data_IF_054976295113
#
_entry.id   IF_054976295113
#
_cell.length_a   1.000
_cell.length_b   1.000
_cell.length_c   1.000
_cell.angle_alpha   90.00
_cell.angle_beta   90.00
_cell.angle_gamma   90.00
#
_symmetry.space_group_name_H-M   'P 1'
#
loop_
_entity.id
_entity.type
_entity.pdbx_description
1 polymer ?
#
# COMPACT_ATOMS: atom_id res chain seq x y z
N UNK A 1 20.47 -14.28 10.24
CA UNK A 1 20.60 -14.24 9.49
C UNK A 1 18.90 -13.52 8.87
N UNK A 2 19.05 -12.29 8.13
CA UNK A 2 17.88 -12.12 7.23
C UNK A 2 17.20 -13.26 6.43
N UNK A 3 15.75 -13.26 6.54
CA UNK A 3 15.76 -14.23 5.31
C UNK A 3 14.88 -13.39 4.30
N UNK A 4 14.78 -13.88 3.10
CA UNK A 4 14.03 -12.72 2.31
C UNK A 4 13.03 -13.62 2.04
N UNK A 5 11.87 -12.62 1.53
CA UNK A 5 10.42 -13.35 1.87
C UNK A 5 9.57 -12.88 0.32
N UNK A 6 8.99 -13.86 -0.25
CA UNK A 6 7.87 -13.03 -1.86
C UNK A 6 6.82 -13.65 -1.01
N UNK A 7 6.08 -12.50 -1.10
CA UNK A 7 4.71 -12.74 -1.25
C UNK A 7 3.57 -12.75 -2.03
N UNK A 8 2.73 -13.60 -2.91
CA UNK A 8 1.83 -13.33 -3.56
C UNK A 8 0.21 -13.47 -3.04
N UNK A 9 0.20 -12.56 -3.04
CA UNK A 9 -1.41 -11.95 -2.60
C UNK A 9 -2.69 -11.89 -4.29
N UNK A 10 -4.14 -12.13 -3.48
CA UNK A 10 -4.73 -12.07 -4.27
C UNK A 10 -6.04 -13.41 -4.06
N UNK A 11 -6.75 -12.71 -4.70
CA UNK A 11 -7.98 -13.30 -4.70
C UNK A 11 -7.87 -14.97 -5.36
N UNK A 12 -8.73 -15.96 -4.88
CA UNK A 12 -8.35 -17.51 -5.45
C UNK A 12 -8.73 -17.13 -6.89
N UNK A 13 -7.89 -18.00 -7.46
CA UNK A 13 -7.87 -18.64 -8.68
C UNK A 13 -7.25 -17.42 -9.32
N UNK A 14 -6.84 -16.43 -9.01
CA UNK A 14 -6.04 -15.60 -9.63
C UNK A 14 -4.54 -15.50 -10.30
N UNK A 15 -4.47 -16.62 -10.32
CA UNK A 15 -2.58 -17.14 -10.80
C UNK A 15 -1.45 -17.06 -10.43
N UNK A 16 -1.79 -17.42 -8.46
CA UNK A 16 -0.76 -16.85 -7.90
C UNK A 16 0.32 -18.51 -8.24
N UNK A 17 -0.58 -19.46 -7.74
CA UNK A 17 0.03 -20.66 -7.88
C UNK A 17 0.53 -21.09 -9.40
N UNK A 18 0.00 -20.88 -10.39
CA UNK A 18 0.82 -20.41 -11.57
C UNK A 18 1.60 -20.10 -11.47
N UNK A 19 2.05 -18.67 -11.09
CA UNK A 19 3.10 -18.32 -11.54
C UNK A 19 4.04 -18.45 -10.51
N UNK A 20 3.87 -19.01 -9.44
CA UNK A 20 4.68 -19.32 -8.21
C UNK A 20 5.25 -20.88 -9.13
N UNK A 21 4.56 -21.85 -9.56
CA UNK A 21 5.59 -22.83 -10.19
C UNK A 21 5.81 -22.40 -11.72
N UNK A 22 5.75 -21.33 -12.58
CA UNK A 22 6.89 -20.92 -13.36
C UNK A 22 8.31 -20.06 -12.98
N UNK A 23 7.71 -19.65 -11.47
CA UNK A 23 8.95 -19.37 -10.88
C UNK A 23 9.63 -20.15 -10.22
N UNK A 24 9.74 -21.38 -10.00
CA UNK A 24 10.30 -22.24 -9.16
C UNK A 24 11.01 -23.84 -10.36
N UNK A 25 10.22 -23.48 -11.54
CA UNK A 25 10.52 -24.01 -12.58
C UNK A 25 12.19 -23.30 -13.48
N UNK A 26 11.77 -22.24 -13.45
CA UNK A 26 13.30 -21.10 -14.21
C UNK A 26 14.62 -21.05 -13.37
N UNK A 27 15.42 -21.88 -14.36
CA UNK A 27 16.69 -21.80 -13.60
C UNK A 27 17.42 -21.05 -13.01
N UNK A 28 17.53 -19.95 -13.83
CA UNK A 28 17.74 -18.38 -13.46
C UNK A 28 16.92 -18.22 -12.10
N UNK A 29 16.19 -18.23 -11.84
CA UNK A 29 15.36 -18.45 -9.97
C UNK A 29 16.45 -19.37 -8.98
N UNK A 30 16.58 -20.85 -9.64
CA UNK A 30 16.90 -21.31 -8.96
C UNK A 30 19.04 -21.30 -8.48
N UNK A 31 19.08 -20.12 -7.63
CA UNK A 31 20.53 -20.21 -7.15
C UNK A 31 20.96 -21.31 -6.45
N UNK A 32 20.36 -22.09 -6.09
CA UNK A 32 20.70 -23.84 -4.71
C UNK A 32 20.19 -23.25 -3.59
N UNK A 33 19.43 -22.07 -3.46
CA UNK A 33 19.17 -21.60 -1.73
C UNK A 33 18.13 -22.54 -1.77
N UNK A 34 17.80 -23.22 -0.55
CA UNK A 34 16.63 -24.12 0.30
C UNK A 34 15.67 -22.57 0.31
N UNK A 35 14.81 -23.67 -0.36
CA UNK A 35 13.88 -22.40 -0.29
C UNK A 35 12.35 -23.06 0.43
N UNK A 36 11.49 -22.49 1.07
CA UNK A 36 10.29 -22.68 1.60
C UNK A 36 9.19 -22.00 1.65
N UNK A 37 8.39 -23.18 0.80
CA UNK A 37 6.82 -22.28 0.06
C UNK A 37 6.13 -22.66 1.06
N UNK A 38 5.07 -21.46 1.08
CA UNK A 38 3.96 -21.94 2.19
C UNK A 38 2.75 -21.52 1.31
N UNK A 39 1.98 -22.45 1.38
CA UNK A 39 0.43 -22.76 0.59
C UNK A 39 -0.64 -22.04 1.27
N UNK A 40 -1.24 -21.03 1.89
CA UNK A 40 -2.21 -20.57 2.72
C UNK A 40 -3.53 -21.14 2.36
N UNK A 41 -3.39 -21.55 0.78
CA UNK A 41 -4.66 -21.34 0.03
C UNK A 41 -4.87 -22.88 -0.78
N UNK A 42 -6.09 -23.57 -0.87
CA UNK A 42 -6.17 -24.71 -1.77
C UNK A 42 -6.87 -23.77 -2.96
N UNK A 43 -6.37 -24.00 -4.20
CA UNK A 43 -7.11 -23.70 -5.16
C UNK A 43 -6.73 -24.53 -6.20
N UNK A 44 -7.60 -24.53 -7.85
CA UNK A 44 -7.22 -25.15 -8.71
C UNK A 44 -6.37 -25.71 -9.22
N UNK A 45 -4.75 -24.92 -8.99
CA UNK A 45 -3.97 -25.47 -9.56
C UNK A 45 -3.00 -25.73 -8.03
N UNK A 46 -2.41 -27.42 -8.02
CA UNK A 46 -1.62 -27.64 -7.39
C UNK A 46 -0.39 -27.41 -8.00
N UNK A 47 1.13 -27.27 -7.27
CA UNK A 47 1.90 -27.57 -7.98
C UNK A 47 2.83 -28.82 -8.13
N UNK A 48 3.41 -29.24 -9.13
CA UNK A 48 4.19 -30.00 -9.41
C UNK A 48 5.43 -29.87 -8.98
N UNK A 49 6.23 -30.39 -7.64
CA UNK A 49 7.33 -30.30 -8.15
C UNK A 49 8.20 -31.27 -8.32
N UNK A 50 7.93 -32.14 -9.39
CA UNK A 50 8.50 -33.04 -10.35
C UNK A 50 9.03 -32.37 -11.33
N UNK A 51 8.72 -30.99 -11.75
CA UNK A 51 8.81 -30.04 -12.95
C UNK A 51 9.97 -28.85 -12.24
N UNK A 52 10.18 -28.39 -10.66
CA UNK A 52 11.37 -27.35 -10.90
C UNK A 52 12.65 -27.54 -10.90
N UNK A 53 13.04 -27.03 -11.10
CA UNK A 53 14.28 -27.15 -11.89
C UNK A 53 15.78 -27.06 -10.78
N UNK A 54 15.45 -26.91 -9.49
CA UNK A 54 16.30 -27.71 -8.39
C UNK A 54 15.48 -28.67 -6.99
N UNK A 55 15.79 -29.60 -6.65
CA UNK A 55 15.57 -30.45 -5.63
C UNK A 55 15.65 -29.88 -3.93
N UNK A 56 15.83 -28.48 -3.87
CA UNK A 56 15.84 -27.42 -3.32
C UNK A 56 15.08 -26.30 -2.08
N UNK A 57 13.49 -27.05 -2.80
CA UNK A 57 12.28 -26.62 -2.22
C UNK A 57 11.62 -27.39 -1.90
N UNK A 58 11.21 -26.96 -0.91
CA UNK A 58 10.15 -27.76 0.60
C UNK A 58 8.78 -26.65 0.34
N UNK A 59 7.62 -27.57 0.58
CA UNK A 59 6.29 -27.09 0.34
C UNK A 59 5.43 -27.53 1.51
N UNK A 60 4.84 -26.71 1.97
CA UNK A 60 4.38 -26.70 3.51
C UNK A 60 3.16 -26.22 3.43
N UNK A 61 1.85 -26.79 3.77
CA UNK A 61 0.51 -25.88 3.76
C UNK A 61 -0.19 -25.76 5.11
N UNK A 62 -0.62 -24.29 5.12
CA UNK A 62 -0.90 -23.54 6.28
C UNK A 62 -2.30 -23.13 5.82
N UNK A 63 -3.31 -24.17 6.79
CA UNK A 63 -4.78 -24.06 5.91
C UNK A 63 -6.00 -22.99 7.06
N UNK A 64 -5.00 -22.77 8.22
CA UNK A 64 -5.79 -21.60 9.41
C UNK A 64 -4.55 -20.70 9.69
N UNK A 65 -4.95 -19.21 9.74
CA UNK A 65 -4.54 -17.96 10.38
C UNK A 65 -4.13 -18.43 11.72
N UNK A 66 -4.71 -19.51 12.29
CA UNK A 66 -4.30 -19.92 14.11
C UNK A 66 -2.67 -20.76 13.79
N UNK A 67 -2.10 -20.99 12.66
CA UNK A 67 -0.73 -21.96 12.22
C UNK A 67 -0.07 -21.04 11.55
N UNK A 68 -0.64 -19.41 11.07
CA UNK A 68 0.47 -18.24 10.86
C UNK A 68 0.85 -17.54 11.98
N UNK A 69 1.61 -18.37 12.91
CA UNK A 69 2.32 -17.97 13.95
C UNK A 69 4.01 -17.69 13.83
N UNK A 70 4.83 -16.63 14.61
CA UNK A 70 6.07 -16.79 14.65
C UNK A 70 7.10 -18.07 14.83
N UNK A 71 6.21 -18.50 16.10
CA UNK A 71 6.61 -19.92 16.42
C UNK A 71 6.59 -21.18 15.47
N UNK A 72 5.23 -21.13 14.92
CA UNK A 72 5.59 -22.46 13.57
C UNK A 72 6.03 -21.45 12.34
N UNK A 73 6.10 -20.36 11.88
CA UNK A 73 6.51 -20.39 10.84
C UNK A 73 8.17 -20.66 11.28
N UNK A 74 9.15 -19.93 12.28
CA UNK A 74 10.55 -20.44 12.93
C UNK A 74 11.06 -22.04 12.58
N UNK A 75 9.77 -22.65 13.01
CA UNK A 75 9.87 -24.20 13.15
C UNK A 75 9.91 -24.30 12.05
N UNK A 76 8.98 -24.25 10.81
CA UNK A 76 9.13 -24.76 9.35
C UNK A 76 10.46 -24.32 8.92
N UNK A 77 10.92 -23.43 9.28
CA UNK A 77 12.12 -22.58 8.19
C UNK A 77 12.94 -23.33 8.84
N UNK A 78 13.60 -23.71 9.88
CA UNK A 78 14.37 -24.60 10.72
C UNK A 78 14.19 -25.76 10.09
N UNK A 79 13.15 -27.03 10.01
CA UNK A 79 12.82 -28.34 9.57
C UNK A 79 13.82 -28.24 8.27
N UNK A 80 13.48 -27.08 7.19
CA UNK A 80 14.09 -27.22 5.63
C UNK A 80 15.19 -26.68 6.03
N UNK A 81 15.76 -25.84 6.71
CA UNK A 81 17.04 -25.12 7.00
C UNK A 81 16.89 -23.77 5.74
N UNK A 82 15.61 -23.46 5.41
CA UNK A 82 15.10 -22.01 4.07
C UNK A 82 16.24 -21.35 4.48
N UNK A 83 16.87 -20.25 3.34
CA UNK A 83 17.40 -19.24 3.12
C UNK A 83 16.60 -18.51 2.27
N UNK A 84 15.13 -18.89 1.80
CA UNK A 84 14.71 -18.33 1.47
C UNK A 84 12.98 -18.58 1.40
N UNK A 85 12.25 -17.76 1.56
CA UNK A 85 10.24 -18.25 1.58
C UNK A 85 9.79 -17.49 -0.08
N UNK A 86 8.56 -18.53 0.00
CA UNK A 86 7.56 -17.62 -1.08
C UNK A 86 6.54 -18.43 0.11
N UNK A 87 5.32 -17.06 -0.44
CA UNK A 87 4.36 -17.19 0.49
C UNK A 87 3.11 -17.15 -0.28
N UNK A 88 2.54 -17.99 -0.79
CA UNK A 88 1.14 -17.69 -1.51
C UNK A 88 0.06 -17.39 -0.46
N UNK A 89 -0.25 -16.13 -0.16
CA UNK A 89 -1.16 -15.94 0.86
C UNK A 89 -2.62 -16.62 0.28
N UNK A 90 -3.67 -16.09 1.93
CA UNK A 90 -4.58 -16.34 1.40
C UNK A 90 -5.35 -15.44 0.67
N UNK A 91 -6.29 -14.94 -0.08
CA UNK A 91 -6.93 -13.84 -0.47
C UNK A 91 -7.90 -13.54 0.56
N UNK A 92 -8.56 -14.44 1.07
CA UNK A 92 -9.64 -13.66 2.29
C UNK A 92 -8.68 -13.28 3.86
N UNK A 93 -7.52 -13.27 3.72
CA UNK A 93 -6.93 -13.10 5.05
C UNK A 93 -6.28 -11.80 4.96
N UNK A 94 -6.33 -10.87 6.01
CA UNK A 94 -5.67 -9.17 5.94
C UNK A 94 -4.05 -9.38 6.24
N UNK A 95 -3.59 -8.63 5.05
CA UNK A 95 -1.82 -8.09 5.44
C UNK A 95 -1.34 -7.75 6.61
N UNK A 96 -2.14 -7.45 7.25
CA UNK A 96 -1.71 -7.09 8.99
C UNK A 96 -1.50 -8.29 9.51
N UNK A 97 -2.20 -9.53 9.60
CA UNK A 97 -1.99 -10.93 10.28
C UNK A 97 -0.33 -11.29 9.46
N UNK A 98 -0.47 -11.18 8.41
CA UNK A 98 0.78 -11.55 7.69
C UNK A 98 2.02 -10.94 8.47
N UNK A 99 1.98 -9.43 8.49
CA UNK A 99 3.01 -8.88 9.20
C UNK A 99 3.20 -8.89 10.73
N UNK A 100 2.24 -8.92 11.12
CA UNK A 100 2.22 -9.21 12.53
C UNK A 100 2.88 -10.38 13.14
N UNK A 101 2.45 -11.35 12.36
CA UNK A 101 3.05 -12.80 12.69
C UNK A 101 3.66 -13.10 11.85
N UNK A 102 4.80 -12.76 11.09
CA UNK A 102 6.28 -12.77 10.63
C UNK A 102 7.05 -13.14 11.22
N UNK A 103 7.75 -13.90 11.54
CA UNK A 103 9.47 -14.00 12.35
C UNK A 103 9.90 -12.42 12.05
N UNK A 104 10.90 -12.00 13.05
CA UNK A 104 11.99 -10.73 12.87
C UNK A 104 12.95 -11.02 11.87
N UNK A 105 13.29 -12.13 11.35
CA UNK A 105 14.24 -12.21 10.93
C UNK A 105 14.19 -11.99 9.11
N UNK A 106 12.49 -12.54 9.34
CA UNK A 106 12.15 -12.52 7.79
C UNK A 106 11.77 -11.03 7.24
N UNK A 107 12.56 -10.73 6.22
CA UNK A 107 12.05 -9.48 5.65
C UNK A 107 11.84 -9.53 3.92
N UNK A 108 10.14 -9.22 3.67
CA UNK A 108 9.51 -9.18 2.49
C UNK A 108 10.24 -8.62 1.54
N UNK A 109 10.95 -9.37 0.61
CA UNK A 109 11.74 -9.06 -0.73
C UNK A 109 10.76 -8.20 -1.75
N UNK A 110 9.83 -8.91 -1.78
CA UNK A 110 8.92 -8.38 -2.80
C UNK A 110 7.70 -9.00 -2.50
N UNK A 111 6.18 -8.30 -2.61
CA UNK A 111 5.30 -8.52 -2.57
C UNK A 111 4.46 -8.10 -3.86
N UNK A 112 3.88 -9.14 -4.55
CA UNK A 112 3.21 -9.02 -5.53
C UNK A 112 1.75 -9.70 -5.64
N UNK A 113 0.63 -8.71 -6.11
CA UNK A 113 -0.95 -8.94 -6.08
C UNK A 113 -1.09 -9.98 -7.60
N UNK A 114 -1.77 -10.49 -7.63
CA UNK A 114 -2.36 -11.40 -9.08
C UNK A 114 -3.85 -10.91 -9.31
N UNK A 115 -4.27 -10.79 -10.23
CA UNK A 115 -5.71 -10.84 -10.39
C UNK A 115 -6.09 -11.00 -11.79
N UNK A 116 -7.29 -11.54 -12.18
CA UNK A 116 -8.11 -11.41 -13.71
C UNK A 116 -8.34 -10.28 -13.92
N UNK A 117 -8.07 -9.76 -15.34
CA UNK A 117 -8.21 -8.37 -15.70
C UNK A 117 -9.72 -8.12 -15.95
N UNK A 118 -10.00 -9.48 -16.14
CA UNK A 118 -11.70 -9.09 -16.60
C UNK A 118 -12.62 -8.94 -15.80
N UNK A 119 -12.47 -9.80 -14.27
CA UNK A 119 -13.23 -10.14 -12.92
C UNK A 119 -12.91 -9.38 -11.83
N UNK A 120 -11.75 -8.59 -11.79
CA UNK A 120 -10.84 -8.07 -10.92
C UNK A 120 -11.73 -6.52 -10.38
N UNK A 121 -12.57 -5.87 -11.79
CA UNK A 121 -13.14 -4.48 -11.02
C UNK A 121 -14.58 -5.04 -10.31
N UNK A 122 -15.32 -6.46 -10.84
CA UNK A 122 -16.29 -6.80 -9.80
C UNK A 122 -15.62 -7.48 -8.62
N UNK A 123 -14.66 -7.74 -8.53
CA UNK A 123 -13.99 -8.04 -7.22
C UNK A 123 -14.09 -6.80 -5.89
N UNK A 124 -13.11 -5.89 -7.09
CA UNK A 124 -12.97 -4.39 -6.21
C UNK A 124 -14.25 -4.10 -5.67
N UNK A 125 -15.43 -4.00 -6.40
CA UNK A 125 -16.51 -3.60 -6.12
C UNK A 125 -16.86 -4.41 -5.05
N UNK A 126 -17.24 -5.46 -4.97
CA UNK A 126 -18.23 -6.17 -3.87
C UNK A 126 -17.13 -6.70 -2.45
N UNK A 127 -15.60 -6.88 -2.56
CA UNK A 127 -14.77 -7.15 -1.50
C UNK A 127 -13.63 -5.73 -1.43
N UNK A 128 -14.22 -4.87 -1.83
CA UNK A 128 -13.21 -3.32 -1.91
C UNK A 128 -12.34 -3.75 -0.87
N UNK A 129 -12.35 -3.97 0.64
CA UNK A 129 -11.75 -3.63 1.68
C UNK A 129 -10.52 -4.59 1.84
N UNK A 130 -10.70 -5.80 1.02
CA UNK A 130 -9.82 -6.87 0.96
C UNK A 130 -9.35 -6.44 -0.69
N UNK A 131 -9.66 -6.01 -1.60
CA UNK A 131 -8.67 -5.78 -2.32
C UNK A 131 -7.94 -4.19 -2.18
N UNK A 132 -8.34 -3.29 -1.37
CA UNK A 132 -7.29 -2.26 -1.22
C UNK A 132 -6.38 -2.95 -0.57
N UNK A 133 -6.39 -3.81 0.77
CA UNK A 133 -5.34 -4.33 1.88
C UNK A 133 -4.54 -5.08 0.73
N UNK A 134 -4.71 -5.45 -0.45
CA UNK A 134 -3.54 -6.31 -1.03
C UNK A 134 -2.96 -5.26 -1.51
N UNK A 135 -3.47 -4.05 -2.62
CA UNK A 135 -3.38 -3.08 -3.05
C UNK A 135 -1.91 -2.93 -2.66
N UNK A 136 -2.51 -2.04 -1.13
CA UNK A 136 -1.80 -1.11 -0.18
C UNK A 136 -0.04 -1.73 -0.02
N UNK A 137 -0.40 -3.17 0.05
CA UNK A 137 1.39 -3.82 0.21
C UNK A 137 1.90 -3.75 -1.34
N UNK A 138 1.01 -4.28 -2.19
CA UNK A 138 1.63 -4.61 -3.15
C UNK A 138 2.95 -3.80 -3.70
N UNK A 139 3.79 -4.36 -4.73
CA UNK A 139 5.17 -3.57 -5.03
C UNK A 139 5.32 -3.91 -6.48
N UNK A 140 3.92 -4.50 -6.95
CA UNK A 140 3.62 -5.23 -8.62
C UNK A 140 2.35 -5.71 -8.51
N UNK A 141 1.34 -5.26 -9.69
CA UNK A 141 -0.05 -5.94 -9.50
C UNK A 141 -0.20 -6.60 -10.98
N UNK A 142 0.06 -7.59 -11.14
CA UNK A 142 0.03 -8.51 -12.26
C UNK A 142 -1.58 -8.64 -12.70
N UNK A 143 -2.11 -8.10 -13.35
CA UNK A 143 -3.53 -8.29 -14.20
C UNK A 143 -3.19 -9.62 -15.43
N UNK A 144 -3.84 -10.72 -15.27
CA UNK A 144 -3.37 -11.65 -16.04
C UNK A 144 -4.76 -12.07 -17.03
N UNK A 145 -4.82 -13.08 -17.60
CA UNK A 145 -5.69 -13.62 -18.81
C UNK A 145 -6.20 -12.07 -19.14
N UNK A 146 -5.32 -11.31 -19.74
CA UNK A 146 -5.88 -10.25 -20.17
C UNK A 146 -6.26 -10.23 -21.63
N UNK A 147 -6.93 -9.49 -22.39
CA UNK A 147 -7.70 -9.63 -23.61
C UNK A 147 -6.71 -8.58 -24.40
N UNK A 148 -6.22 -8.46 -25.82
CA UNK A 148 -5.43 -7.43 -26.88
C UNK A 148 -6.76 -6.67 -27.03
N UNK A 149 -6.92 -4.97 -26.48
CA UNK A 149 -7.56 -4.30 -26.39
C UNK A 149 -8.68 -4.11 -24.92
N UNK A 150 -8.73 -4.38 -24.18
CA UNK A 150 -9.54 -3.67 -23.15
C UNK A 150 -8.91 -2.96 -22.75
N UNK A 151 -10.24 -2.53 -21.64
CA UNK A 151 -9.75 -1.13 -21.34
C UNK A 151 -8.98 -1.10 -19.93
N UNK A 152 -7.73 -0.90 -20.59
CA UNK A 152 -6.38 -0.47 -18.87
C UNK A 152 -6.91 0.31 -18.04
N UNK A 153 -7.40 1.65 -18.61
CA UNK A 153 -7.41 2.56 -18.01
C UNK A 153 -8.66 2.58 -16.63
N UNK A 154 -9.58 1.50 -16.60
CA UNK A 154 -10.26 1.02 -15.60
C UNK A 154 -9.42 0.76 -14.38
N UNK A 155 -8.46 -0.33 -14.65
CA UNK A 155 -7.64 -1.14 -14.19
C UNK A 155 -6.85 -0.26 -13.11
N UNK A 156 -6.26 0.54 -14.37
CA UNK A 156 -5.27 1.86 -13.69
C UNK A 156 -6.08 2.79 -13.05
N UNK A 157 -7.05 2.85 -13.05
CA UNK A 157 -7.86 3.89 -11.75
C UNK A 157 -7.91 3.46 -11.07
N UNK A 158 -8.55 1.97 -10.67
CA UNK A 158 -8.46 0.79 -9.26
C UNK A 158 -7.18 1.21 -8.63
N UNK A 159 -5.92 0.89 -8.93
CA UNK A 159 -4.87 0.96 -8.63
C UNK A 159 -4.67 2.20 -8.35
N UNK A 160 -4.40 3.11 -9.23
CA UNK A 160 -3.63 4.18 -8.57
C UNK A 160 -4.94 5.07 -7.88
N UNK A 161 -6.16 4.84 -7.46
CA UNK A 161 -6.90 4.97 -6.73
C UNK A 161 -6.13 4.69 -5.13
N UNK A 162 -5.66 3.56 -4.64
CA UNK A 162 -4.92 3.11 -4.03
C UNK A 162 -3.50 3.42 -3.57
N UNK A 163 -2.85 3.44 -4.58
CA UNK A 163 -1.16 3.76 -4.41
C UNK A 163 -0.62 4.23 -5.90
N UNK A 164 -0.08 5.14 -5.98
CA UNK A 164 1.08 5.57 -7.09
C UNK A 164 2.05 5.12 -7.31
N UNK A 165 2.53 4.04 -6.38
CA UNK A 165 3.87 3.62 -6.76
C UNK A 165 3.74 1.99 -6.91
N UNK A 166 2.91 1.44 -6.76
CA UNK A 166 2.68 0.24 -7.68
C UNK A 166 2.98 -0.18 -8.66
N UNK A 167 3.74 -0.66 -9.63
CA UNK A 167 3.74 -1.38 -10.67
C UNK A 167 2.64 -1.90 -11.12
N UNK A 168 2.41 -1.77 -12.56
CA UNK A 168 1.09 -2.53 -12.55
C UNK A 168 1.53 -3.04 -14.15
N UNK A 169 1.50 -4.91 -14.62
CA UNK A 169 1.68 -5.62 -15.68
C UNK A 169 0.46 -5.97 -16.41
N UNK A 170 0.47 -6.20 -17.12
CA UNK A 170 -0.66 -6.82 -18.16
C UNK A 170 -0.38 -7.90 -18.65
N UNK A 171 -1.08 -9.36 -18.43
CA UNK A 171 -0.30 -10.26 -18.92
C UNK A 171 -1.22 -10.77 -19.82
N UNK A 172 -1.24 -11.21 -20.98
CA UNK A 172 -1.55 -11.83 -21.96
C UNK A 172 -1.70 -12.77 -22.29
N UNK A 173 -0.39 -13.42 -22.47
CA UNK A 173 0.24 -15.13 -22.04
C UNK A 173 1.36 -14.87 -21.68
N UNK A 174 1.77 -16.40 -21.30
CA UNK A 174 3.37 -16.42 -20.56
C UNK A 174 4.36 -15.79 -21.03
N UNK A 175 4.17 -15.19 -22.25
CA UNK A 175 5.87 -14.75 -22.91
C UNK A 175 5.24 -13.52 -23.59
N UNK A 176 4.20 -12.61 -22.96
CA UNK A 176 3.04 -11.51 -23.84
C UNK A 176 3.03 -10.93 -22.42
N UNK A 177 3.65 -9.99 -21.68
CA UNK A 177 3.89 -9.03 -20.79
C UNK A 177 3.83 -7.54 -21.03
N UNK A 178 2.90 -7.12 -20.46
CA UNK A 178 3.32 -5.32 -21.29
C UNK A 178 2.89 -4.63 -19.76
N UNK A 179 3.76 -3.59 -19.48
CA UNK A 179 3.57 -3.11 -18.26
C UNK A 179 2.97 -1.81 -18.55
N UNK A 180 2.11 -0.81 -17.43
CA UNK A 180 1.35 -0.21 -17.80
C UNK A 180 2.00 1.22 -17.80
N UNK A 181 1.87 1.79 -19.11
CA UNK A 181 2.59 3.21 -19.24
C UNK A 181 1.39 4.56 -19.37
N UNK A 182 0.09 4.66 -18.70
CA UNK A 182 -0.46 5.53 -18.50
C UNK A 182 -0.29 6.78 -17.66
N UNK A 183 -0.04 7.91 -18.49
CA UNK A 183 0.63 8.99 -17.65
C UNK A 183 -0.46 9.52 -16.51
N UNK A 184 0.05 9.67 -15.28
CA UNK A 184 -1.74 9.77 -14.27
C UNK A 184 -0.58 11.38 -13.26
N UNK A 185 -0.96 12.52 -14.32
CA UNK A 185 0.00 13.47 -13.88
C UNK A 185 -0.62 13.87 -12.32
N UNK A 186 -0.28 14.69 -11.53
CA UNK A 186 -0.49 15.12 -10.21
C UNK A 186 -1.83 16.30 -10.67
N UNK A 187 -2.73 16.61 -10.06
CA UNK A 187 -3.81 17.78 -10.52
C UNK A 187 -3.20 19.27 -9.57
N UNK A 188 -2.25 19.36 -9.14
CA UNK A 188 -1.60 20.33 -8.60
C UNK A 188 0.30 20.62 -8.98
N UNK A 189 0.76 21.63 -9.02
CA UNK A 189 2.08 21.75 -9.72
C UNK A 189 3.13 21.58 -8.16
N UNK A 190 3.59 20.77 -8.37
CA UNK A 190 4.89 20.60 -6.91
C UNK A 190 5.93 21.72 -7.11
N UNK A 191 6.13 21.83 -8.69
CA UNK A 191 7.57 22.82 -8.48
C UNK A 191 7.09 24.67 -8.50
N UNK A 192 5.78 24.29 -7.99
CA UNK A 192 5.39 26.11 -7.87
C UNK A 192 5.37 26.31 -6.36
N UNK A 193 6.23 27.94 -6.21
CA UNK A 193 7.04 28.42 -4.92
C UNK A 193 5.94 28.17 -3.77
N UNK A 194 4.68 28.37 -3.86
CA UNK A 194 3.58 27.43 -3.19
C UNK A 194 2.56 26.22 -4.06
N UNK A 195 2.79 25.31 -3.48
CA UNK A 195 1.67 24.39 -3.70
C UNK A 195 0.43 24.48 -3.53
N UNK A 196 -0.55 24.78 -4.29
CA UNK A 196 -2.26 25.38 -4.19
C UNK A 196 -2.69 23.76 -3.83
N UNK A 197 -3.38 23.61 -3.33
CA UNK A 197 -4.29 21.66 -3.08
C UNK A 197 -6.01 22.36 -3.05
N UNK A 198 -6.18 22.21 -4.33
CA UNK A 198 -7.99 22.61 -3.66
C UNK A 198 -8.69 21.10 -2.70
N UNK A 199 -9.75 21.64 -2.36
CA UNK A 199 -10.42 20.74 -1.71
C UNK A 199 -10.98 19.20 -2.13
N UNK A 200 -10.70 18.80 -3.54
CA UNK A 200 -11.14 17.72 -4.65
C UNK A 200 -9.73 17.59 -4.17
N UNK A 201 -8.65 17.76 -4.47
CA UNK A 201 -7.57 17.19 -4.59
C UNK A 201 -6.38 16.80 -3.10
N UNK A 202 -7.01 17.28 -2.28
CA UNK A 202 -6.38 16.88 -0.54
C UNK A 202 -6.08 15.18 -0.13
N UNK A 203 -7.02 13.84 -0.96
CA UNK A 203 -6.58 13.00 -0.91
C UNK A 203 -5.15 12.81 -1.53
N UNK A 204 -5.30 12.98 -2.69
CA UNK A 204 -3.96 13.02 -4.06
C UNK A 204 -2.73 13.33 -2.78
N UNK A 205 -3.18 14.71 -2.95
CA UNK A 205 -1.79 15.18 -1.95
C UNK A 205 -1.23 14.64 -1.09
N UNK A 206 -2.05 14.30 -0.19
CA UNK A 206 -1.87 13.87 0.84
C UNK A 206 -0.88 12.74 0.92
N UNK A 207 -1.63 11.90 0.14
CA UNK A 207 -0.87 10.45 -0.46
C UNK A 207 0.21 10.61 -0.96
N UNK A 208 0.24 11.64 -2.51
CA UNK A 208 1.88 11.95 -3.04
C UNK A 208 2.75 12.36 -1.91
N UNK A 209 2.39 13.10 -0.80
CA UNK A 209 2.98 13.86 0.29
C UNK A 209 3.57 12.39 1.59
N UNK A 210 2.60 11.48 1.76
CA UNK A 210 3.00 10.14 2.22
C UNK A 210 4.00 9.05 1.63
N UNK A 211 3.76 9.58 0.56
CA UNK A 211 5.43 8.41 -0.43
C UNK A 211 6.10 9.34 -0.63
N UNK A 212 6.14 10.16 -0.95
CA UNK A 212 7.25 10.88 -1.43
C UNK A 212 7.61 11.85 -0.19
N UNK A 213 8.02 11.85 0.81
CA UNK A 213 8.24 12.81 1.76
C UNK A 213 9.80 13.94 1.34
N UNK A 214 10.85 13.44 0.98
CA UNK A 214 12.18 14.23 0.66
C UNK A 214 11.98 15.29 -0.15
N UNK A 215 10.68 14.70 -1.45
CA UNK A 215 10.45 15.59 -2.74
C UNK A 215 9.59 16.99 -1.90
N UNK A 216 9.15 16.83 -0.40
CA UNK A 216 8.54 18.28 0.31
C UNK A 216 9.15 18.57 0.76
N UNK A 217 10.14 18.46 1.38
CA UNK A 217 10.94 19.10 2.22
C UNK A 217 11.20 20.74 1.51
N UNK A 218 11.01 21.69 2.57
CA UNK A 218 10.64 22.76 2.27
C UNK A 218 10.13 23.86 1.25
N UNK A 219 9.54 22.73 0.55
CA UNK A 219 8.50 23.13 0.23
C UNK A 219 6.97 24.20 0.67
N UNK A 220 6.57 24.93 0.04
CA UNK A 220 5.61 25.13 0.68
C UNK A 220 4.20 24.92 0.55
N UNK A 221 3.08 25.09 1.23
CA UNK A 221 1.57 24.26 0.79
C UNK A 221 0.48 25.70 1.39
N UNK A 222 -0.62 25.36 0.26
CA UNK A 222 -1.67 25.93 0.89
C UNK A 222 -3.20 25.29 0.19
N UNK A 223 -3.92 24.84 1.67
CA UNK A 223 -4.77 23.84 1.63
C UNK A 223 -5.92 24.13 2.70
N UNK A 224 -7.09 23.79 2.81
CA UNK A 224 -8.22 23.40 3.29
C UNK A 224 -8.65 22.22 4.43
N UNK A 225 -8.22 22.45 5.09
CA UNK A 225 -8.31 21.73 6.71
C UNK A 225 -9.17 21.71 7.64
N UNK A 226 -9.31 21.02 8.72
CA UNK A 226 -9.97 21.10 9.42
C UNK A 226 -9.17 20.87 11.32
N UNK A 227 -9.31 21.66 12.10
CA UNK A 227 -8.11 21.80 13.65
C UNK A 227 -9.08 20.72 14.21
N UNK A 228 -7.95 19.73 14.97
CA UNK A 228 -7.99 18.90 15.94
C UNK A 228 -7.05 19.78 16.93
N UNK A 229 -6.91 20.07 18.45
CA UNK A 229 -6.75 20.10 19.53
C UNK A 229 -6.37 19.35 20.51
N UNK A 230 -5.81 18.64 21.14
CA UNK A 230 -5.80 18.28 22.23
C UNK A 230 -4.84 17.88 23.40
N UNK A 231 -5.00 17.92 24.17
CA UNK A 231 -4.15 18.17 25.88
C UNK A 231 -2.49 17.39 25.64
N UNK A 232 -2.34 16.44 24.69
CA UNK A 232 -1.05 16.06 24.34
C UNK A 232 -0.24 16.44 23.28
N UNK A 233 -0.80 17.65 22.71
CA UNK A 233 -0.83 18.44 21.53
C UNK A 233 0.59 19.54 21.82
N UNK A 234 1.71 19.84 21.66
CA UNK A 234 2.17 21.00 22.53
C UNK A 234 1.31 22.27 22.20
N UNK A 235 1.52 23.84 23.26
CA UNK A 235 0.59 24.39 23.19
C UNK A 235 0.79 25.43 21.74
N UNK A 236 2.01 25.46 21.31
CA UNK A 236 2.13 25.97 20.03
C UNK A 236 2.11 25.55 18.58
N UNK A 237 0.96 23.99 18.72
CA UNK A 237 0.82 23.52 17.45
C UNK A 237 -0.83 23.02 17.81
N UNK A 238 -0.78 22.44 16.63
CA UNK A 238 -2.10 22.10 16.44
C UNK A 238 -2.46 20.93 14.87
N UNK A 239 -3.11 19.85 15.20
CA UNK A 239 -3.76 19.33 13.60
C UNK A 239 -3.95 19.65 12.90
N UNK A 240 -3.94 19.23 11.79
CA UNK A 240 -5.05 20.07 10.62
C UNK A 240 -5.13 19.22 9.36
N UNK A 241 -5.70 18.75 9.00
CA UNK A 241 -6.54 17.79 8.13
C UNK A 241 -7.56 17.62 7.53
N UNK A 242 -7.80 16.89 7.20
CA UNK A 242 -9.08 15.85 6.79
C UNK A 242 -9.92 14.68 6.93
N UNK A 243 -11.07 14.21 7.45
CA UNK A 243 -11.21 12.90 7.56
C UNK A 243 -11.28 12.17 5.71
N UNK A 244 -10.39 11.55 5.37
CA UNK A 244 -9.92 10.51 4.23
C UNK A 244 -10.68 9.07 4.42
N UNK A 245 -11.15 9.10 3.52
CA UNK A 245 -11.81 7.63 2.87
C UNK A 245 -11.18 7.24 1.71
N UNK A 246 -10.77 5.55 1.97
CA UNK A 246 -9.68 4.65 0.87
C UNK A 246 -10.94 3.79 -0.10
N UNK A 247 -11.60 3.32 1.05
CA UNK A 247 -12.50 2.42 0.39
C UNK A 247 -14.08 2.66 0.92
N UNK A 248 -14.68 2.71 1.90
CA UNK A 248 -15.76 2.95 2.18
C UNK A 248 -15.76 3.68 3.33
N UNK A 249 -17.15 3.71 4.24
CA UNK A 249 -17.40 4.34 4.99
C UNK A 249 -16.55 4.25 6.40
N UNK A 250 -16.29 2.58 6.52
CA UNK A 250 -15.72 2.47 7.60
C UNK A 250 -14.38 2.65 7.69
N UNK A 251 -13.38 2.83 6.80
CA UNK A 251 -12.35 2.73 6.93
C UNK A 251 -12.07 4.77 6.75
N UNK A 252 -12.88 5.38 6.71
CA UNK A 252 -12.59 6.79 7.39
C UNK A 252 -11.42 7.13 8.45
N UNK A 253 -10.68 7.82 7.97
CA UNK A 253 -9.19 7.87 9.46
C UNK A 253 -9.08 9.41 8.89
N UNK A 254 -8.96 10.55 9.86
CA UNK A 254 -8.71 11.43 9.76
C UNK A 254 -6.79 11.49 9.36
N UNK A 255 -6.55 12.07 8.14
CA UNK A 255 -5.30 12.34 7.69
C UNK A 255 -4.57 14.01 7.87
N UNK A 256 -4.07 13.63 9.14
CA UNK A 256 -3.88 15.31 9.94
C UNK A 256 -2.15 15.09 9.59
N UNK A 257 -1.98 16.74 9.61
CA UNK A 257 -0.57 17.21 9.64
C UNK A 257 -0.37 18.37 11.19
N UNK A 258 0.45 18.09 11.91
CA UNK A 258 1.23 18.62 12.72
C UNK A 258 1.63 20.06 12.11
N UNK A 259 0.88 21.15 12.64
CA UNK A 259 1.29 22.19 12.07
C UNK A 259 1.33 23.34 13.71
N UNK A 260 3.13 23.90 13.51
CA UNK A 260 3.76 24.57 14.48
C UNK A 260 3.15 26.34 13.63
N UNK A 261 2.30 27.21 14.93
CA UNK A 261 2.28 28.10 14.37
C UNK A 261 2.23 29.46 15.59
N UNK A 262 2.49 30.20 15.72
CA UNK A 262 2.46 31.11 16.84
C UNK A 262 1.26 32.01 17.69
N UNK A 263 -0.17 31.47 16.57
CA UNK A 263 -1.87 31.55 16.84
C UNK A 263 -2.29 30.15 17.07
N UNK A 264 -1.79 29.16 17.49
CA UNK A 264 -1.71 27.82 18.14
C UNK A 264 -3.00 27.90 18.88
N UNK A 265 -2.93 29.10 20.10
CA UNK A 265 -3.96 29.13 20.81
C UNK A 265 -4.94 29.24 21.02
N UNK A 266 -5.27 29.97 19.97
CA UNK A 266 -6.80 30.43 18.86
C UNK A 266 -7.56 29.69 18.32
N UNK A 267 -6.82 28.34 18.14
CA UNK A 267 -7.73 26.97 17.64
C UNK A 267 -8.11 26.06 18.33
N UNK A 268 -9.15 25.84 17.76
CA UNK A 268 -10.21 25.28 18.51
C UNK A 268 -10.77 24.11 17.57
N UNK A 269 -10.45 22.37 17.68
CA UNK A 269 -11.36 21.48 17.17
C UNK A 269 -12.33 21.59 16.69
N UNK A 270 -12.74 21.42 15.27
CA UNK A 270 -13.72 20.97 14.35
C UNK A 270 -13.93 22.83 13.64
N UNK A 271 -12.68 23.42 13.74
CA UNK A 271 -12.56 24.73 13.09
C UNK A 271 -12.40 24.28 11.66
N UNK A 272 -12.72 24.74 10.87
CA UNK A 272 -12.06 24.93 9.13
C UNK A 272 -11.29 26.02 9.01
N UNK A 273 -9.85 25.79 8.29
CA UNK A 273 -9.10 26.81 8.14
C UNK A 273 -8.46 26.58 7.16
N UNK A 274 -8.03 27.70 5.89
CA UNK A 274 -6.91 27.19 5.23
C UNK A 274 -5.80 28.11 5.68
N UNK A 275 -4.91 26.89 5.66
CA UNK A 275 -3.00 26.91 6.18
C UNK A 275 -2.44 27.26 4.74
N UNK A 276 -1.35 27.66 5.14
CA UNK A 276 -0.44 28.07 3.98
C UNK A 276 0.63 28.38 5.25
N UNK A 277 1.43 27.01 5.06
CA UNK A 277 2.84 26.65 5.65
C UNK A 277 3.84 26.56 4.81
N UNK A 278 5.44 25.94 5.78
CA UNK A 278 5.86 25.66 4.70
C UNK A 278 6.26 24.03 5.15
N UNK A 279 6.68 23.52 4.92
CA UNK A 279 6.77 21.83 4.99
C UNK A 279 8.44 21.94 5.20
N UNK A 280 8.78 20.63 6.66
CA UNK A 280 10.00 19.81 7.18
C UNK A 280 9.63 18.66 7.30
N UNK A 281 10.51 17.88 7.10
CA UNK A 281 11.10 16.40 7.16
C UNK A 281 11.65 16.11 8.98
N UNK A 282 10.89 16.01 9.47
CA UNK A 282 11.91 15.93 10.90
C UNK A 282 10.95 15.25 11.82
N UNK A 283 11.27 14.38 12.83
CA UNK A 283 10.83 14.25 14.14
C UNK A 283 10.37 15.54 14.67
N UNK A 284 8.83 14.86 15.29
CA UNK A 284 7.87 15.61 16.19
C UNK A 284 7.51 14.39 16.91
N UNK A 285 7.42 14.70 18.14
CA UNK A 285 6.58 14.55 19.34
C UNK A 285 5.36 13.60 19.41
N UNK A 286 4.47 14.57 18.35
CA UNK A 286 3.18 14.64 18.02
C UNK A 286 2.84 12.95 17.23
N UNK A 287 3.70 12.87 16.21
CA UNK A 287 4.26 11.61 15.40
C UNK A 287 4.94 10.59 16.07
N UNK A 288 5.66 10.59 17.02
CA UNK A 288 7.00 10.13 17.81
C UNK A 288 7.85 9.47 17.14
N UNK A 289 7.72 9.86 15.00
CA UNK A 289 8.82 9.29 14.15
C UNK A 289 8.80 10.59 13.23
N UNK A 290 9.80 10.39 12.57
CA UNK A 290 9.84 11.39 11.36
C UNK A 290 8.53 11.75 10.52
N UNK A 291 8.38 12.70 10.29
CA UNK A 291 6.86 13.11 9.24
C UNK A 291 7.23 14.29 8.82
N UNK A 292 6.20 14.92 8.07
CA UNK A 292 5.75 16.21 7.61
C UNK A 292 5.37 16.69 8.94
N UNK A 293 5.89 17.91 9.38
CA UNK A 293 5.87 18.92 10.29
C UNK A 293 5.35 19.91 9.41
N UNK A 294 4.43 21.13 9.39
CA UNK A 294 4.61 22.08 8.77
C UNK A 294 4.50 23.10 9.97
N UNK A 295 4.70 24.56 9.23
CA UNK A 295 5.62 25.93 9.81
C UNK A 295 4.67 26.84 9.87
N UNK A 296 3.44 27.30 10.12
CA UNK A 296 2.27 28.22 9.42
C UNK A 296 2.97 29.25 9.23
N UNK A 297 2.73 29.76 8.24
CA UNK A 297 2.59 31.33 7.46
C UNK A 297 1.42 32.17 7.45
N UNK A 298 0.46 31.67 7.08
CA UNK A 298 -0.83 32.04 7.73
C UNK A 298 -1.57 31.33 7.75
N UNK A 299 -3.02 31.63 8.73
CA UNK A 299 -3.70 30.41 9.22
C UNK A 299 -5.16 30.83 9.43
N UNK A 300 -5.83 31.47 8.44
CA UNK A 300 -7.81 32.03 8.37
C UNK A 300 -8.64 30.91 8.39
N UNK A 301 -9.73 31.65 9.13
CA UNK A 301 -10.79 30.97 9.26
C UNK A 301 -11.80 30.40 7.74
N UNK A 302 -12.04 29.42 7.30
CA UNK A 302 -13.06 29.08 6.41
C UNK A 302 -13.62 28.47 6.71
N UNK A 303 -14.88 28.26 5.26
CA UNK A 303 -15.94 27.57 5.27
C UNK A 303 -15.77 25.97 5.00
N UNK A 304 -16.73 25.26 6.01
CA UNK A 304 -16.29 23.86 5.23
C UNK A 304 -16.33 23.56 3.92
N UNK A 305 -15.72 22.36 3.52
CA UNK A 305 -15.79 22.20 1.66
C UNK A 305 -17.03 21.46 1.14
N UNK A 306 -17.23 21.33 0.56
CA UNK A 306 -18.48 20.92 0.16
C UNK A 306 -18.34 19.64 0.51
N UNK A 307 -17.71 18.46 0.12
CA UNK A 307 -17.07 17.54 0.90
C UNK A 307 -16.51 17.62 1.93
N UNK A 308 -16.85 17.42 2.77
CA UNK A 308 -15.58 16.98 4.05
C UNK A 308 -14.73 16.60 4.06
N UNK A 309 -15.26 14.84 3.91
CA UNK A 309 -14.43 13.57 3.69
C UNK A 309 -13.85 13.83 2.26
N UNK A 310 -12.76 13.43 2.31
CA UNK A 310 -11.59 13.64 1.12
C UNK A 310 -11.57 12.28 0.50
N UNK A 311 -11.66 12.21 -0.63
CA UNK A 311 -11.70 11.11 -1.48
C UNK A 311 -10.86 10.89 -2.78
N UNK A 312 -10.45 9.68 -3.15
CA UNK A 312 -9.46 9.63 -4.52
C UNK A 312 -10.14 10.30 -5.65
N UNK A 313 -11.35 10.00 -5.81
CA UNK A 313 -12.10 9.95 -6.62
C UNK A 313 -13.47 11.16 -7.26
#
# INVERSE_FOLDING_TARGET
MEIPVYVFTGFLDSGKSTFLQSTLEDKRFNNGERTLVLLCEEGECELDPSRFSGKNVTIEVIEDTDQFTPENLLALQKKCRAQRVMVEYNGMWLLEELYANMPKNWIVYQEMMFAEANTFPVFNANMRNLAVDKLQGAQLVVFNRAQKGFDKMQLHKIVRGVSRRVDIAYEYSENDVEYDDIEDPLPFNKEADTIHVEDRDFALWYRDLSEELDTYDGKKVEFKGQVVVDKSIPDNCFIVGRPLMTCCEDDIRFAGLVCEWSGAERMASRMWVTVKASISIRKHSCYGRVGPVLTGITVDPAPAPEQEVATFY
#
